data_IF_251175611345
#
_entry.id   IF_251175611345
#
_cell.length_a   1.000
_cell.length_b   1.000
_cell.length_c   1.000
_cell.angle_alpha   90.00
_cell.angle_beta   90.00
_cell.angle_gamma   90.00
#
_symmetry.space_group_name_H-M   'P 1'
#
loop_
_entity.id
_entity.type
_entity.pdbx_description
1 polymer ?
#
# COMPACT_ATOMS: atom_id res chain seq x y z
N UNK A 1 -9.50 -14.01 -10.99
CA UNK A 1 -8.73 -13.18 -9.59
C UNK A 1 -8.12 -12.08 -9.37
N UNK A 2 -8.39 -10.69 -9.22
CA UNK A 2 -7.72 -9.98 -8.69
C UNK A 2 -6.63 -9.46 -7.90
N UNK A 3 -5.30 -9.54 -7.65
CA UNK A 3 -4.92 -9.41 -6.57
C UNK A 3 -4.02 -7.75 -6.26
N UNK A 4 -4.14 -7.39 -5.17
CA UNK A 4 -3.15 -6.58 -4.34
C UNK A 4 -1.91 -6.62 -3.53
N UNK A 5 -0.76 -6.35 -3.78
CA UNK A 5 -0.04 -6.59 -2.83
C UNK A 5 0.45 -5.27 -2.29
N UNK A 6 0.83 -4.89 -0.95
CA UNK A 6 0.97 -3.47 -0.68
C UNK A 6 2.16 -3.53 0.68
N UNK A 7 3.26 -3.57 0.20
CA UNK A 7 4.45 -3.32 1.51
C UNK A 7 4.32 -1.85 1.55
N UNK A 8 4.38 -1.59 3.34
CA UNK A 8 4.39 -0.50 4.02
C UNK A 8 5.92 -0.53 4.49
N UNK A 9 6.40 0.80 4.34
CA UNK A 9 7.61 1.27 5.49
C UNK A 9 7.56 2.43 5.62
N UNK A 10 6.89 2.38 7.27
CA UNK A 10 6.34 3.23 7.97
C UNK A 10 7.59 4.60 8.87
N UNK A 11 7.10 5.63 9.11
CA UNK A 11 8.21 6.52 9.63
C UNK A 11 8.02 7.70 8.72
N UNK A 12 9.10 9.33 9.17
CA UNK A 12 9.17 10.13 8.33
C UNK A 12 9.30 9.75 6.84
N UNK A 13 10.43 9.06 6.42
CA UNK A 13 10.99 8.55 5.17
C UNK A 13 10.43 7.59 4.64
N UNK A 14 9.47 7.00 5.18
CA UNK A 14 8.96 5.91 4.44
C UNK A 14 7.79 6.56 3.66
N UNK A 15 7.77 4.84 2.90
CA UNK A 15 6.74 4.94 1.75
C UNK A 15 6.20 3.72 1.52
N UNK A 16 4.95 3.92 0.59
CA UNK A 16 4.16 2.75 0.27
C UNK A 16 4.12 2.28 -1.36
N UNK A 17 4.48 0.74 -1.30
CA UNK A 17 4.26 0.33 -2.65
C UNK A 17 3.02 -0.74 -2.54
N UNK A 18 2.85 -0.57 -4.07
CA UNK A 18 1.62 -1.67 -4.34
C UNK A 18 1.71 -2.40 -5.63
N UNK A 19 1.41 -3.21 -5.72
CA UNK A 19 2.04 -4.20 -6.82
C UNK A 19 0.14 -4.60 -6.82
N UNK A 20 0.18 -4.85 -8.07
CA UNK A 20 -1.18 -6.00 -9.25
C UNK A 20 -0.72 -7.00 -9.58
N UNK A 21 -1.69 -7.80 -9.35
CA UNK A 21 -1.00 -8.98 -10.31
C UNK A 21 -1.65 -9.18 -11.67
N UNK A 22 -2.63 -7.94 -12.12
CA UNK A 22 -3.34 -7.80 -13.27
C UNK A 22 -2.67 -6.76 -14.50
N UNK A 23 -1.64 -6.42 -13.88
CA UNK A 23 -1.04 -4.78 -13.89
C UNK A 23 0.19 -5.10 -13.48
N UNK A 24 1.47 -4.19 -15.03
CA UNK A 24 2.97 -4.28 -14.49
C UNK A 24 2.80 -3.10 -14.21
N UNK A 25 1.84 -1.81 -13.77
CA UNK A 25 2.39 -1.10 -12.85
C UNK A 25 2.33 -1.21 -11.45
N UNK A 26 3.56 -0.02 -10.91
CA UNK A 26 3.87 -0.37 -9.34
C UNK A 26 3.48 1.00 -9.22
N UNK A 27 2.83 0.90 -7.77
CA UNK A 27 2.20 2.38 -7.18
C UNK A 27 2.98 2.45 -6.22
N UNK A 28 3.56 3.78 -6.25
CA UNK A 28 4.65 4.43 -5.11
C UNK A 28 4.31 5.42 -4.23
N UNK A 29 3.76 5.75 -3.03
CA UNK A 29 3.16 6.74 -2.85
C UNK A 29 3.94 7.41 -1.22
N UNK A 30 4.27 8.51 -0.95
CA UNK A 30 4.70 8.59 0.64
C UNK A 30 3.88 7.85 1.76
N UNK A 31 4.48 7.57 2.81
CA UNK A 31 3.87 7.25 3.49
C UNK A 31 3.06 8.25 4.63
N UNK A 32 1.58 8.44 4.51
CA UNK A 32 0.86 9.41 5.40
C UNK A 32 1.33 9.35 6.88
N UNK A 33 0.76 10.84 7.84
CA UNK A 33 1.27 11.58 8.74
C UNK A 33 0.42 10.65 9.98
N UNK A 34 -1.00 10.50 10.01
CA UNK A 34 -1.85 10.10 10.68
C UNK A 34 -2.73 9.26 10.02
N UNK A 35 -3.46 8.29 10.85
CA UNK A 35 -4.34 7.15 10.40
C UNK A 35 -5.35 7.59 9.26
N UNK A 36 -6.02 8.38 9.56
CA UNK A 36 -7.22 8.80 8.18
C UNK A 36 -5.94 8.68 6.73
N UNK A 37 -5.06 9.63 6.89
CA UNK A 37 -4.28 9.39 5.53
C UNK A 37 -4.00 8.18 4.97
N UNK A 38 -3.72 7.36 6.25
CA UNK A 38 -3.37 5.80 5.35
C UNK A 38 -4.48 5.10 5.07
N UNK A 39 -5.56 5.03 6.05
CA UNK A 39 -6.51 4.58 5.81
C UNK A 39 -7.41 4.80 4.58
N UNK A 40 -7.51 6.04 3.83
CA UNK A 40 -7.58 6.85 2.71
C UNK A 40 -6.77 6.16 1.29
N UNK A 41 -5.67 6.18 1.23
CA UNK A 41 -4.12 5.86 0.50
C UNK A 41 -4.56 4.32 0.14
N UNK A 42 -4.51 3.53 1.35
CA UNK A 42 -4.75 2.24 1.44
C UNK A 42 -6.44 1.96 0.41
N UNK A 43 -7.40 2.75 0.91
CA UNK A 43 -8.60 2.27 0.19
C UNK A 43 -8.57 2.43 -1.17
N UNK A 44 -7.63 3.95 -1.66
CA UNK A 44 -7.15 4.28 -3.16
C UNK A 44 -6.47 2.78 -3.69
N UNK A 45 -5.52 2.66 -3.44
CA UNK A 45 -4.77 1.71 -3.61
C UNK A 45 -5.56 0.27 -3.95
N UNK A 46 -6.33 -0.38 -3.30
CA UNK A 46 -6.70 -1.10 -3.06
C UNK A 46 -8.27 -1.49 -3.57
N UNK A 47 -8.51 -0.45 -4.17
CA UNK A 47 -10.10 -0.12 -4.76
C UNK A 47 -10.02 -1.45 -6.05
N UNK A 48 -11.20 -2.26 -5.44
CA UNK A 48 -11.26 -3.27 -7.04
C UNK A 48 -11.10 -4.03 -7.00
N UNK A 49 -10.28 -4.65 -6.13
CA UNK A 49 -9.14 -5.74 -5.70
C UNK A 49 -9.96 -6.99 -4.65
N UNK A 50 -10.12 -8.28 -5.53
CA UNK A 50 -10.74 -9.08 -4.90
C UNK A 50 -9.68 -9.79 -2.92
N UNK A 51 -8.57 -9.94 -3.07
CA UNK A 51 -7.60 -9.70 -2.30
C UNK A 51 -6.39 -9.04 -2.14
N UNK A 52 -6.07 -8.68 -0.93
CA UNK A 52 -5.31 -7.79 -0.48
C UNK A 52 -4.32 -8.52 0.30
N UNK A 53 -2.53 -8.09 -0.02
CA UNK A 53 -1.39 -9.29 0.72
C UNK A 53 -1.12 -7.61 1.55
N UNK A 54 -0.93 -7.06 2.59
CA UNK A 54 -0.59 -6.11 3.11
C UNK A 54 0.94 -6.74 4.41
N UNK A 55 2.17 -6.07 3.81
CA UNK A 55 3.11 -6.27 4.05
C UNK A 55 3.95 -5.22 5.22
N UNK A 56 3.94 -5.08 6.24
CA UNK A 56 4.10 -3.96 7.04
C UNK A 56 5.87 -4.42 7.56
N UNK A 57 6.69 -3.44 6.98
CA UNK A 57 8.11 -3.59 7.69
C UNK A 57 8.34 -3.09 8.89
N UNK A 58 8.46 -3.64 10.06
CA UNK A 58 9.18 -3.54 11.24
C UNK A 58 10.75 -3.23 11.92
N UNK A 59 10.78 -1.97 11.89
CA UNK A 59 12.18 -1.59 12.41
C UNK A 59 12.45 -0.73 13.80
N UNK A 60 12.65 -1.18 14.43
CA UNK A 60 13.29 -0.67 15.61
C UNK A 60 14.20 -0.21 16.26
#
# INVERSE_FOLDING_TARGET
MTEAYIGIDPGKSGGIACFYNDDDVVRVSKCPDTPEGMYTIYGILTHGYDKIYAYIEHVW
#
